data_IF_749348779852
#
_entry.id   IF_749348779852
#
_cell.length_a   1.000
_cell.length_b   1.000
_cell.length_c   1.000
_cell.angle_alpha   90.00
_cell.angle_beta   90.00
_cell.angle_gamma   90.00
#
_symmetry.space_group_name_H-M   'P 1'
#
loop_
_entity.id
_entity.type
_entity.pdbx_description
1 polymer ?
#
# COMPACT_ATOMS: atom_id res chain seq x y z
N UNK A 1 -14.45 -0.58 23.34
CA UNK A 1 -13.54 -0.51 23.50
C UNK A 1 -12.86 -1.04 22.70
N UNK A 2 -11.76 -0.84 22.16
CA UNK A 2 -11.28 0.93 22.31
C UNK A 2 -10.71 0.79 20.75
N UNK A 3 -10.36 2.39 19.86
CA UNK A 3 -9.89 3.63 20.67
C UNK A 3 -10.75 4.52 21.79
N UNK A 4 -9.80 5.13 22.55
CA UNK A 4 -10.84 6.01 23.25
C UNK A 4 -11.96 7.04 22.70
N UNK A 5 -13.19 6.71 23.91
CA UNK A 5 -13.92 8.58 23.32
C UNK A 5 -12.83 9.76 23.54
N UNK A 6 -12.94 10.19 22.52
CA UNK A 6 -12.24 11.41 22.14
C UNK A 6 -12.93 11.51 20.53
N UNK A 7 -13.72 12.92 21.07
CA UNK A 7 -14.34 13.29 20.06
C UNK A 7 -13.18 13.77 18.89
N UNK A 8 -14.14 13.70 17.57
CA UNK A 8 -12.91 14.26 16.16
C UNK A 8 -12.75 15.58 16.82
N UNK A 9 -11.82 15.85 16.95
CA UNK A 9 -11.00 16.94 16.47
C UNK A 9 -10.61 17.28 15.40
N UNK A 10 -11.95 18.00 14.73
CA UNK A 10 -11.38 18.23 13.29
C UNK A 10 -9.87 19.73 14.10
N UNK A 11 -8.61 19.53 13.17
CA UNK A 11 -7.71 20.04 13.84
C UNK A 11 -8.37 21.69 12.56
N UNK A 12 -8.70 22.14 13.26
CA UNK A 12 -9.61 23.86 12.24
C UNK A 12 -8.39 24.65 12.83
N UNK A 13 -6.98 24.91 13.33
CA UNK A 13 -6.37 25.36 13.90
C UNK A 13 -5.26 26.37 13.08
N UNK A 14 -5.77 26.54 11.59
CA UNK A 14 -5.28 27.58 11.12
C UNK A 14 -6.17 28.52 10.47
N UNK A 15 -6.93 29.61 11.26
CA UNK A 15 -7.59 30.66 10.89
C UNK A 15 -6.97 31.09 9.94
N UNK A 16 -6.05 31.20 9.36
CA UNK A 16 -5.45 32.07 8.21
C UNK A 16 -4.87 30.98 7.27
N UNK A 17 -5.44 30.52 7.15
CA UNK A 17 -4.60 29.10 5.92
C UNK A 17 -5.58 29.82 4.92
N UNK A 18 -5.43 30.01 3.57
CA UNK A 18 -5.97 29.94 2.14
C UNK A 18 -5.17 28.87 1.37
N UNK A 19 -6.24 27.77 1.30
CA UNK A 19 -5.92 26.72 -0.15
C UNK A 19 -5.95 27.31 -1.23
N UNK A 20 -4.67 27.07 -2.11
CA UNK A 20 -5.06 27.76 -3.32
C UNK A 20 -3.56 26.94 -4.54
N UNK A 21 -3.73 26.12 -5.10
CA UNK A 21 -3.19 25.31 -6.20
C UNK A 21 -3.27 26.04 -7.38
N UNK A 22 -2.34 26.98 -7.88
CA UNK A 22 -2.14 27.44 -8.79
C UNK A 22 -1.93 26.81 -9.80
N UNK A 23 -0.49 26.73 -9.80
CA UNK A 23 0.44 25.92 -11.14
C UNK A 23 1.63 24.64 -10.75
N UNK A 24 1.53 24.05 -11.47
CA UNK A 24 3.03 23.43 -11.86
C UNK A 24 4.31 23.72 -12.85
N UNK A 25 4.79 24.79 -11.43
CA UNK A 25 5.75 25.39 -11.64
C UNK A 25 7.13 24.65 -12.11
N UNK A 26 7.78 23.56 -11.73
CA UNK A 26 8.94 21.93 -12.08
C UNK A 26 8.03 20.91 -12.09
N UNK A 27 8.60 20.67 -13.36
CA UNK A 27 8.32 18.84 -13.50
C UNK A 27 9.07 18.04 -13.69
N UNK A 28 10.02 17.41 -13.01
CA UNK A 28 11.39 16.43 -13.47
C UNK A 28 11.60 15.58 -12.02
N UNK A 29 10.49 15.28 -11.68
CA UNK A 29 10.90 14.49 -10.22
C UNK A 29 11.71 12.86 -11.02
N UNK A 30 12.63 13.38 -9.68
CA UNK A 30 13.82 12.48 -9.56
C UNK A 30 14.54 12.06 -11.08
N UNK A 31 14.49 13.63 -12.08
CA UNK A 31 15.40 13.75 -13.16
C UNK A 31 14.94 12.86 -14.07
N UNK A 32 13.57 11.76 -13.84
CA UNK A 32 13.04 11.26 -15.36
C UNK A 32 12.05 12.02 -16.71
N UNK A 33 12.23 13.46 -16.14
CA UNK A 33 10.93 14.07 -16.85
C UNK A 33 9.75 14.31 -16.32
N UNK A 34 8.95 14.94 -17.17
CA UNK A 34 8.93 15.09 -18.44
C UNK A 34 9.55 16.89 -18.91
N UNK A 35 10.05 16.98 -18.17
CA UNK A 35 11.04 18.54 -17.94
C UNK A 35 12.37 18.50 -17.82
N UNK A 36 13.07 18.05 -18.20
CA UNK A 36 14.64 17.47 -17.54
C UNK A 36 15.21 18.70 -17.60
N UNK A 37 14.75 19.89 -18.19
CA UNK A 37 15.88 21.36 -17.35
C UNK A 37 14.78 21.99 -16.17
N UNK A 38 14.10 21.50 -15.42
CA UNK A 38 14.00 21.62 -14.44
C UNK A 38 14.65 21.12 -13.29
N UNK A 39 15.05 21.90 -12.17
CA UNK A 39 14.96 20.90 -10.94
C UNK A 39 14.37 19.78 -10.37
N UNK A 40 15.48 18.13 -10.14
CA UNK A 40 14.68 17.41 -10.12
C UNK A 40 13.57 17.45 -9.17
N UNK A 41 12.52 17.60 -9.30
CA UNK A 41 11.29 18.03 -8.03
C UNK A 41 9.66 18.16 -8.99
N UNK A 42 8.61 17.74 -8.95
CA UNK A 42 7.93 18.17 -8.29
C UNK A 42 7.54 20.04 -7.95
N UNK A 43 6.92 20.74 -8.46
CA UNK A 43 6.87 22.03 -7.45
C UNK A 43 5.61 22.66 -7.86
N UNK A 44 4.26 22.98 -6.89
CA UNK A 44 3.36 23.51 -7.05
C UNK A 44 3.30 24.65 -6.19
N UNK A 45 2.65 25.59 -6.76
CA UNK A 45 3.40 27.37 -6.36
C UNK A 45 2.22 27.94 -6.94
N UNK A 46 1.49 29.08 -6.04
CA UNK A 46 1.93 28.78 -4.27
C UNK A 46 0.76 26.99 -4.00
N UNK A 47 0.90 27.25 -3.04
CA UNK A 47 -0.05 26.05 -2.36
C UNK A 47 -1.28 26.57 -1.11
N UNK A 48 -0.68 27.68 -0.48
CA UNK A 48 -1.44 28.14 -0.03
C UNK A 48 -0.52 30.16 0.74
N UNK A 49 -1.31 30.20 1.80
CA UNK A 49 -0.47 31.39 2.43
C UNK A 49 -0.80 31.07 4.39
N UNK A 50 0.30 31.84 4.79
CA UNK A 50 0.11 32.07 6.09
C UNK A 50 0.55 33.30 6.44
N UNK A 51 -0.59 34.11 7.33
CA UNK A 51 -0.06 35.08 7.69
C UNK A 51 0.00 36.32 6.36
N UNK A 52 -0.44 36.06 5.39
CA UNK A 52 -0.19 36.45 4.05
C UNK A 52 0.80 36.24 3.55
N UNK A 53 1.71 35.56 3.67
CA UNK A 53 2.99 35.26 3.07
C UNK A 53 2.61 33.67 2.00
N UNK A 54 2.88 33.48 1.36
CA UNK A 54 2.84 32.46 0.23
C UNK A 54 3.64 30.87 0.40
N UNK A 55 3.23 30.35 0.55
CA UNK A 55 4.16 29.02 0.42
C UNK A 55 3.76 27.74 -1.08
N UNK A 56 4.84 27.59 -1.17
CA UNK A 56 4.59 26.36 -2.18
C UNK A 56 5.28 25.08 -1.68
N UNK A 57 4.26 23.93 -2.05
CA UNK A 57 4.76 22.57 -1.87
C UNK A 57 5.72 21.93 -2.88
N UNK A 58 6.57 21.61 -2.77
CA UNK A 58 8.31 20.85 -3.60
C UNK A 58 7.78 19.16 -2.85
N UNK A 59 7.98 18.24 -4.30
CA UNK A 59 7.93 17.03 -3.96
C UNK A 59 9.49 16.23 -4.64
N UNK A 60 10.23 15.62 -3.96
CA UNK A 60 11.01 15.28 -4.17
C UNK A 60 11.77 13.73 -3.85
N UNK A 61 12.23 12.82 -4.45
CA UNK A 61 12.60 11.78 -4.15
C UNK A 61 13.15 11.95 -2.32
N UNK A 62 12.54 10.91 -1.77
CA UNK A 62 13.64 10.63 -0.73
C UNK A 62 15.07 10.53 -0.63
N UNK A 63 15.94 10.90 0.22
CA UNK A 63 17.21 9.72 0.56
C UNK A 63 17.24 8.38 0.15
N UNK A 64 17.74 7.78 -0.41
CA UNK A 64 17.81 6.34 -0.24
C UNK A 64 16.62 5.99 -0.96
N UNK A 65 15.70 6.21 -1.89
CA UNK A 65 14.96 6.06 -2.41
C UNK A 65 15.13 6.33 -4.13
N UNK A 66 14.20 5.63 -4.97
CA UNK A 66 14.17 5.72 -6.40
C UNK A 66 12.74 5.73 -6.98
N UNK A 67 12.69 6.77 -7.70
CA UNK A 67 11.70 7.19 -8.77
C UNK A 67 11.53 6.60 -9.62
N UNK A 68 10.85 5.56 -10.22
CA UNK A 68 10.48 5.07 -11.70
C UNK A 68 9.65 5.38 -12.16
N UNK A 69 9.29 6.11 -13.16
CA UNK A 69 7.94 6.83 -13.84
C UNK A 69 7.61 5.81 -15.02
N UNK A 70 6.08 5.17 -14.99
CA UNK A 70 5.69 4.80 -16.38
C UNK A 70 5.41 5.38 -17.49
N UNK A 71 6.48 5.66 -18.78
CA UNK A 71 5.96 6.43 -20.09
C UNK A 71 4.94 6.46 -20.46
N UNK A 72 4.53 7.42 -20.96
CA UNK A 72 5.62 8.80 -20.53
C UNK A 72 4.91 9.42 -19.40
N UNK A 73 5.98 10.00 -18.90
CA UNK A 73 6.23 10.72 -17.62
C UNK A 73 5.72 12.12 -17.55
N UNK A 74 4.92 12.32 -18.92
CA UNK A 74 3.78 13.56 -19.09
C UNK A 74 2.77 13.62 -18.42
N UNK A 75 2.69 12.15 -17.19
CA UNK A 75 0.82 12.30 -16.59
C UNK A 75 1.46 12.78 -15.06
N UNK A 76 3.27 12.91 -14.97
CA UNK A 76 2.97 13.58 -13.76
C UNK A 76 2.97 14.86 -14.08
N UNK A 77 1.32 15.43 -13.18
CA UNK A 77 1.19 16.95 -13.81
C UNK A 77 0.32 17.59 -13.12
N UNK A 78 -0.16 18.71 -12.90
CA UNK A 78 -1.33 19.14 -12.23
C UNK A 78 -2.57 18.87 -13.14
N UNK A 79 -3.13 17.57 -12.55
CA UNK A 79 -4.82 17.16 -13.13
C UNK A 79 -5.78 18.30 -12.38
N UNK A 80 -6.47 19.15 -13.24
CA UNK A 80 -7.26 19.80 -12.54
C UNK A 80 -6.90 20.55 -11.42
N UNK A 81 -7.64 20.19 -9.66
CA UNK A 81 -7.17 20.53 -8.58
C UNK A 81 -5.99 19.55 -8.13
N UNK A 82 -5.68 18.17 -8.40
CA UNK A 82 -4.91 17.33 -8.11
C UNK A 82 -3.51 17.33 -8.67
N UNK A 83 -2.63 16.80 -7.77
CA UNK A 83 -1.12 16.44 -7.84
C UNK A 83 -1.49 15.38 -8.26
N UNK A 84 -1.01 15.03 -9.73
CA UNK A 84 -0.80 13.56 -10.26
C UNK A 84 0.64 13.22 -10.26
N UNK A 85 1.07 12.03 -9.54
CA UNK A 85 1.87 11.30 -9.50
C UNK A 85 1.98 9.75 -10.62
N UNK A 86 2.98 9.71 -11.86
CA UNK A 86 2.59 8.50 -12.21
C UNK A 86 4.09 7.57 -12.06
N UNK A 87 3.54 6.53 -11.09
CA UNK A 87 4.36 5.35 -10.51
C UNK A 87 4.67 4.35 -11.53
N UNK A 88 5.82 3.80 -11.90
CA UNK A 88 6.15 2.42 -13.21
C UNK A 88 5.67 1.05 -12.15
N UNK A 89 4.56 0.44 -12.91
CA UNK A 89 3.89 -0.98 -12.27
C UNK A 89 5.10 -1.77 -12.40
N UNK A 90 5.95 -2.06 -12.25
CA UNK A 90 6.78 -3.35 -11.41
C UNK A 90 7.74 -3.63 -9.92
N UNK A 91 7.64 -4.49 -9.87
CA UNK A 91 8.16 -5.10 -8.63
C UNK A 91 10.14 -5.20 -9.29
N UNK A 92 11.22 -4.69 -8.28
CA UNK A 92 10.58 -3.96 -7.05
C UNK A 92 10.42 -2.19 -7.55
N UNK A 93 10.65 -1.84 -9.29
CA UNK A 93 10.65 -0.56 -9.50
C UNK A 93 9.45 0.34 -8.83
N UNK A 94 7.78 -0.25 -8.79
CA UNK A 94 6.77 0.59 -8.47
C UNK A 94 6.60 0.82 -6.96
N UNK A 95 7.73 1.18 -6.52
CA UNK A 95 7.93 1.80 -5.58
C UNK A 95 8.55 2.89 -5.32
N UNK A 96 8.22 4.26 -4.33
CA UNK A 96 8.75 5.14 -3.94
C UNK A 96 8.28 5.94 -3.04
N UNK A 97 9.51 6.63 -2.18
CA UNK A 97 9.63 7.22 -0.91
C UNK A 97 9.73 8.57 -1.27
N UNK A 98 8.49 9.31 -1.50
CA UNK A 98 8.34 10.72 -1.97
C UNK A 98 8.37 11.39 -0.73
N UNK A 99 9.00 12.91 -1.11
CA UNK A 99 9.60 14.10 0.04
C UNK A 99 8.44 15.20 -0.16
N UNK A 100 7.37 15.42 0.82
CA UNK A 100 6.49 16.78 0.41
C UNK A 100 6.81 17.97 1.70
N UNK A 101 7.50 19.16 0.70
CA UNK A 101 8.03 20.03 1.73
C UNK A 101 7.17 21.17 1.24
N UNK A 102 7.20 21.87 2.37
CA UNK A 102 6.24 23.72 2.27
C UNK A 102 7.60 24.53 2.18
N UNK A 103 7.70 25.04 1.50
CA UNK A 103 8.93 26.38 1.24
C UNK A 103 8.04 28.01 0.93
N UNK A 104 8.61 28.93 1.75
CA UNK A 104 8.28 30.14 1.35
C UNK A 104 8.01 30.54 -0.70
N UNK A 105 7.27 31.01 -0.92
CA UNK A 105 7.30 31.20 -2.41
C UNK A 105 8.17 32.12 -3.12
N UNK A 106 8.84 32.58 -2.23
CA UNK A 106 9.17 34.48 -2.38
C UNK A 106 11.05 34.03 -2.23
N UNK A 107 11.31 33.15 -1.12
CA UNK A 107 12.80 32.82 -0.43
C UNK A 107 13.23 32.05 -0.99
N UNK A 108 12.42 30.32 -1.07
CA UNK A 108 12.38 28.82 -1.03
C UNK A 108 12.78 28.57 0.79
N UNK A 109 12.75 29.32 1.45
CA UNK A 109 12.79 28.93 3.29
C UNK A 109 11.98 27.99 3.52
N UNK A 110 12.35 27.18 4.14
CA UNK A 110 11.13 25.81 4.57
C UNK A 110 10.46 26.85 5.55
N UNK A 111 9.35 25.99 5.23
CA UNK A 111 7.98 26.69 6.16
C UNK A 111 7.31 25.52 6.62
N UNK A 112 6.95 26.26 8.75
CA UNK A 112 6.19 24.42 8.71
C UNK A 112 4.64 25.28 8.82
N UNK A 113 3.82 24.39 8.38
CA UNK A 113 2.31 24.70 8.76
C UNK A 113 2.00 23.68 10.28
N UNK A 114 1.02 24.53 10.52
CA UNK A 114 0.54 24.53 11.87
C UNK A 114 -0.57 22.97 11.87
N UNK A 115 -1.32 23.01 11.05
CA UNK A 115 -2.16 22.04 10.53
C UNK A 115 -3.11 22.15 9.06
N UNK A 116 -2.73 20.47 8.43
CA UNK A 116 -3.81 20.26 7.12
C UNK A 116 -4.07 18.86 7.07
N UNK A 117 -4.31 19.02 5.96
CA UNK A 117 -4.69 17.44 5.74
C UNK A 117 -4.28 17.39 4.57
N UNK A 118 -3.69 15.90 3.90
CA UNK A 118 -3.10 15.36 3.09
C UNK A 118 -4.60 14.07 2.67
N UNK A 119 -4.91 14.61 1.03
CA UNK A 119 -5.49 13.27 1.11
C UNK A 119 -4.67 12.57 -0.27
N UNK A 120 -4.86 11.27 0.07
CA UNK A 120 -4.41 10.42 -1.10
C UNK A 120 -5.77 9.58 -1.78
N UNK A 121 -6.01 9.94 -2.90
CA UNK A 121 -7.20 9.25 -3.89
C UNK A 121 -7.06 8.56 -4.88
N UNK A 122 -7.82 8.06 -5.21
CA UNK A 122 -7.79 6.65 -6.17
C UNK A 122 -7.40 5.40 -6.06
N UNK A 123 -7.13 4.99 -4.92
CA UNK A 123 -6.39 3.87 -4.21
C UNK A 123 -7.77 3.11 -4.55
N UNK A 124 -6.54 2.33 -5.89
CA UNK A 124 -7.65 1.39 -6.65
C UNK A 124 -7.12 -0.21 -7.36
N UNK A 125 -7.33 -0.72 -7.59
CA UNK A 125 -6.94 -2.10 -8.14
C UNK A 125 -6.88 -2.18 -9.88
N UNK A 126 -5.94 -1.58 -10.53
CA UNK A 126 -6.09 -2.01 -11.73
C UNK A 126 -6.38 -3.02 -12.72
N UNK A 127 -6.98 -4.23 -12.01
CA UNK A 127 -7.80 -5.24 -12.28
C UNK A 127 -8.02 -5.96 -10.87
N UNK A 128 -9.45 -6.65 -11.06
CA UNK A 128 -10.15 -6.84 -9.89
C UNK A 128 -9.24 -8.29 -9.54
N UNK A 129 -8.00 -8.38 -9.33
CA UNK A 129 -7.28 -9.33 -9.02
C UNK A 129 -6.32 -9.28 -8.03
N UNK A 130 -6.06 -7.80 -7.73
CA UNK A 130 -5.33 -7.55 -6.49
C UNK A 130 -3.63 -7.46 -6.52
N UNK A 131 -3.00 -8.05 -7.77
CA UNK A 131 -2.01 -7.99 -8.18
C UNK A 131 -1.58 -6.24 -8.21
N UNK A 132 -2.52 -5.39 -8.14
CA UNK A 132 -1.79 -3.86 -8.80
C UNK A 132 -2.65 -3.29 -7.87
N UNK A 133 -2.71 -3.24 -6.81
CA UNK A 133 -3.10 -2.24 -5.27
C UNK A 133 -2.31 -1.37 -5.43
N UNK A 134 -2.74 -0.01 -5.44
CA UNK A 134 -2.42 1.52 -4.96
C UNK A 134 -1.93 1.23 -3.72
N UNK A 135 -1.03 1.46 -3.23
CA UNK A 135 -0.59 1.37 -1.77
C UNK A 135 0.12 3.31 -1.08
N UNK A 136 0.03 3.53 0.13
CA UNK A 136 0.20 4.22 0.43
C UNK A 136 0.40 4.37 2.04
N UNK A 137 2.13 4.82 2.35
CA UNK A 137 2.80 4.11 3.52
C UNK A 137 3.18 5.53 4.18
N UNK A 138 2.73 5.56 5.58
CA UNK A 138 3.70 6.89 6.42
C UNK A 138 4.02 6.54 7.57
N UNK A 139 5.26 6.68 8.36
CA UNK A 139 5.44 6.83 9.24
C UNK A 139 4.41 7.41 10.52
N UNK A 140 3.81 6.43 11.37
CA UNK A 140 2.67 6.53 12.42
C UNK A 140 3.07 8.04 13.28
N UNK A 141 4.48 7.89 13.36
CA UNK A 141 4.80 8.76 14.17
C UNK A 141 5.06 10.41 13.43
N UNK A 142 4.83 10.28 12.16
CA UNK A 142 4.38 11.75 11.35
C UNK A 142 3.07 12.26 11.01
N UNK A 143 2.10 11.50 11.78
CA UNK A 143 0.38 12.10 11.38
C UNK A 143 0.35 12.06 12.78
N UNK A 144 -1.16 12.86 12.80
CA UNK A 144 -1.45 13.10 14.65
C UNK A 144 -2.85 11.95 14.36
N UNK A 145 -3.27 11.60 13.02
CA UNK A 145 -4.18 10.55 12.90
C UNK A 145 -4.68 10.47 10.73
N UNK A 146 -5.41 9.87 10.84
CA UNK A 146 -6.04 9.46 9.65
C UNK A 146 -7.58 9.39 9.39
N UNK A 147 -8.17 9.38 8.74
CA UNK A 147 -9.58 9.11 8.54
C UNK A 147 -9.98 8.24 6.82
N UNK A 148 -11.04 7.68 7.13
CA UNK A 148 -10.98 6.49 5.75
C UNK A 148 -12.82 7.12 6.05
N UNK A 149 -13.24 6.71 5.03
CA UNK A 149 -15.12 6.45 4.36
C UNK A 149 -15.79 5.40 5.21
N UNK A 150 -16.95 5.72 5.80
CA UNK A 150 -17.42 4.68 6.64
C UNK A 150 -17.71 3.40 5.93
N UNK A 151 -17.92 3.50 4.27
CA UNK A 151 -17.94 2.57 3.64
C UNK A 151 -16.35 2.22 2.71
N UNK A 152 -15.27 2.68 3.20
CA UNK A 152 -13.66 2.49 2.63
C UNK A 152 -13.64 1.22 2.08
N UNK A 153 -13.34 1.14 1.04
CA UNK A 153 -12.55 -0.28 -0.20
C UNK A 153 -10.98 0.07 0.48
N UNK A 154 -10.60 0.96 1.24
CA UNK A 154 -9.46 1.10 1.86
C UNK A 154 -8.66 -0.06 2.76
N UNK A 155 -7.97 -0.89 2.98
CA UNK A 155 -7.72 -1.81 4.17
C UNK A 155 -6.21 -0.91 4.39
N UNK A 156 -6.01 -1.04 5.93
CA UNK A 156 -4.87 -0.40 6.80
C UNK A 156 -4.08 -1.70 7.72
N UNK A 157 -3.04 -1.84 7.02
CA UNK A 157 -1.81 -2.38 7.70
C UNK A 157 -0.61 -1.75 8.61
N UNK A 158 0.63 -2.44 8.83
CA UNK A 158 1.82 -1.99 9.21
C UNK A 158 3.06 -3.07 8.35
N UNK A 159 3.82 -1.59 8.08
CA UNK A 159 4.93 -1.99 7.36
C UNK A 159 6.48 -1.57 7.90
N UNK A 160 7.76 -2.40 7.96
CA UNK A 160 8.82 -2.12 8.86
C UNK A 160 9.57 -1.24 7.93
N UNK A 161 9.19 -0.67 6.88
CA UNK A 161 9.68 0.46 5.89
C UNK A 161 10.38 -0.51 4.49
N UNK A 162 10.34 -1.88 4.75
CA UNK A 162 10.30 -3.06 2.98
C UNK A 162 8.92 -2.82 2.62
N UNK A 163 9.39 -2.33 1.16
CA UNK A 163 8.43 -2.43 0.29
C UNK A 163 8.91 -2.99 -0.97
N UNK A 164 7.84 -3.59 -1.36
CA UNK A 164 8.14 -4.37 -2.41
C UNK A 164 7.94 -5.89 -2.39
N UNK A 165 8.49 -6.81 -3.34
CA UNK A 165 8.27 -8.65 -2.98
C UNK A 165 8.98 -8.69 -1.56
N UNK A 166 9.95 -8.35 -0.78
CA UNK A 166 10.23 -8.15 0.80
C UNK A 166 9.50 -7.37 1.67
N UNK A 167 8.52 -7.18 1.13
CA UNK A 167 7.73 -5.73 2.25
C UNK A 167 6.14 -6.75 2.97
N UNK A 168 5.96 -5.70 3.68
CA UNK A 168 5.81 -6.37 4.73
C UNK A 168 4.79 -6.24 5.63
N UNK A 169 3.57 -6.82 5.45
CA UNK A 169 2.34 -6.10 6.24
C UNK A 169 1.62 -6.92 7.62
N UNK A 170 1.38 -6.62 8.42
CA UNK A 170 0.97 -7.16 9.61
C UNK A 170 -0.40 -5.83 10.04
N UNK A 171 -1.65 -6.57 10.88
CA UNK A 171 -2.36 -5.30 11.42
C UNK A 171 -1.97 -4.55 12.30
N UNK A 172 -2.53 -3.87 12.57
CA UNK A 172 -2.01 -2.95 13.78
C UNK A 172 -2.77 -3.50 15.23
N UNK A 173 -1.31 -2.90 16.11
CA UNK A 173 -0.75 -1.59 16.12
C UNK A 173 0.33 -1.90 15.80
N UNK A 174 0.62 -0.63 15.33
CA UNK A 174 1.78 -0.20 14.26
C UNK A 174 3.15 0.35 15.16
N UNK A 175 4.54 -0.76 14.91
CA UNK A 175 5.34 -0.45 16.15
C UNK A 175 5.93 0.66 16.02
N UNK A 176 7.18 1.14 16.60
CA UNK A 176 7.89 2.51 16.71
C UNK A 176 8.71 2.56 15.36
N UNK A 177 8.27 3.52 14.65
CA UNK A 177 9.30 3.22 12.93
C UNK A 177 8.77 2.66 11.81
N UNK A 178 7.45 1.70 12.26
CA UNK A 178 6.71 1.35 10.77
C UNK A 178 6.32 2.54 10.16
N UNK A 179 5.83 2.32 9.09
CA UNK A 179 5.02 3.10 8.12
C UNK A 179 3.62 2.29 8.41
N UNK A 180 2.29 3.34 8.79
CA UNK A 180 0.50 3.01 8.39
C UNK A 180 0.94 2.81 6.91
N UNK A 181 0.23 1.45 6.36
CA UNK A 181 -0.09 1.24 5.12
C UNK A 181 -1.45 1.25 5.16
N UNK A 182 -2.06 2.34 3.78
CA UNK A 182 -2.97 2.17 3.35
C UNK A 182 -3.24 1.81 1.86
N UNK A 183 -3.93 0.42 1.63
CA UNK A 183 -3.87 -0.68 -0.26
C UNK A 183 -5.15 -0.35 -0.14
N UNK A 184 -5.28 0.01 -1.66
CA UNK A 184 -6.74 -0.68 -2.27
C UNK A 184 -7.36 -1.90 -2.10
N UNK A 185 -8.53 -2.46 -2.20
CA UNK A 185 -9.21 -3.49 -2.01
C UNK A 185 -9.95 -4.13 -2.88
N UNK A 186 -10.42 -3.14 -4.02
CA UNK A 186 -11.38 -3.01 -4.77
C UNK A 186 -10.74 -2.61 -6.49
N UNK A 187 -10.95 -3.19 -7.52
CA UNK A 187 -10.72 -2.78 -8.91
C UNK A 187 -11.17 -1.11 -9.31
N UNK A 188 -10.51 -0.55 -9.99
CA UNK A 188 -11.23 0.77 -10.51
C UNK A 188 -10.98 0.47 -11.90
N UNK A 189 -11.98 1.37 -12.72
CA UNK A 189 -11.92 1.91 -14.01
C UNK A 189 -11.97 3.34 -14.30
N UNK A 190 -10.98 3.73 -15.08
CA UNK A 190 -10.84 5.53 -15.30
C UNK A 190 -12.27 6.20 -15.04
N UNK A 191 -13.06 5.70 -15.25
CA UNK A 191 -14.67 6.63 -14.60
C UNK A 191 -14.84 7.01 -13.43
N UNK A 192 -13.87 6.26 -12.35
CA UNK A 192 -14.23 6.06 -10.57
C UNK A 192 -12.94 7.31 -9.99
N UNK A 193 -12.10 7.83 -11.27
CA UNK A 193 -11.37 8.77 -10.79
C UNK A 193 -11.95 9.79 -10.31
N UNK A 194 -11.55 10.96 -9.15
CA UNK A 194 -12.16 12.01 -8.95
C UNK A 194 -11.75 13.31 -9.70
N UNK A 195 -12.43 14.07 -10.59
CA UNK A 195 -12.77 15.12 -11.21
C UNK A 195 -12.42 16.68 -10.06
N UNK A 196 -12.88 16.86 -9.02
CA UNK A 196 -13.22 17.49 -8.54
C UNK A 196 -13.15 17.20 -7.04
N UNK A 197 -11.90 17.64 -6.11
CA UNK A 197 -11.55 17.20 -4.66
C UNK A 197 -13.35 17.44 -4.02
N UNK A 198 -13.66 18.52 -4.23
CA UNK A 198 -14.70 19.55 -3.37
C UNK A 198 -15.75 18.58 -3.16
N UNK A 199 -16.39 17.85 -4.49
CA UNK A 199 -17.19 17.38 -4.93
C UNK A 199 -16.93 15.94 -5.63
N UNK A 200 -16.80 14.98 -4.85
CA UNK A 200 -16.21 13.68 -4.85
C UNK A 200 -18.17 12.94 -4.83
N UNK A 201 -17.89 11.59 -5.07
CA UNK A 201 -18.52 10.71 -5.12
C UNK A 201 -18.38 9.65 -4.02
N UNK A 202 -19.39 9.13 -3.48
CA UNK A 202 -19.70 7.79 -2.64
C UNK A 202 -18.27 6.51 -2.60
N UNK A 203 -18.36 6.69 -4.13
CA UNK A 203 -16.79 5.88 -4.49
C UNK A 203 -15.67 6.61 -4.34
N UNK A 204 -15.70 7.31 -4.93
CA UNK A 204 -14.28 8.18 -4.56
C UNK A 204 -13.94 8.56 -3.22
N UNK A 205 -14.91 8.84 -2.56
CA UNK A 205 -14.58 8.76 -1.14
C UNK A 205 -14.37 7.40 -0.40
N UNK A 206 -14.67 6.18 -0.70
CA UNK A 206 -14.43 4.99 -0.10
C UNK A 206 -13.02 4.66 -0.30
N UNK A 207 -12.70 5.32 -1.77
CA UNK A 207 -11.09 4.87 -2.20
C UNK A 207 -10.02 6.30 -1.84
N UNK A 208 -9.82 6.94 -0.93
CA UNK A 208 -9.01 7.90 -0.37
C UNK A 208 -9.08 7.70 1.23
N UNK A 209 -8.22 8.15 1.50
CA UNK A 209 -7.36 8.35 2.34
C UNK A 209 -6.94 9.84 3.06
N UNK A 210 -7.54 10.00 3.74
CA UNK A 210 -7.12 11.88 4.78
C UNK A 210 -5.95 11.75 5.66
N UNK A 211 -4.69 12.17 5.41
CA UNK A 211 -4.12 11.74 6.86
C UNK A 211 -3.86 13.41 7.09
N UNK A 212 -3.72 13.61 8.72
CA UNK A 212 -3.81 14.64 9.54
C UNK A 212 -2.15 14.73 9.69
N UNK A 213 -1.98 15.83 9.55
CA UNK A 213 -0.12 16.05 10.24
C UNK A 213 -0.46 17.67 10.71
N UNK A 214 0.41 17.66 11.74
CA UNK A 214 0.49 18.66 12.85
C UNK A 214 1.67 18.92 12.97
N UNK A 215 1.84 21.03 12.90
CA UNK A 215 3.73 21.27 12.57
C UNK A 215 4.61 20.46 12.00
N UNK A 216 4.64 20.55 10.51
CA UNK A 216 4.89 20.22 9.55
C UNK A 216 5.81 20.75 8.74
N UNK A 217 7.19 21.04 8.56
CA UNK A 217 7.34 21.20 6.92
C UNK A 217 7.54 20.69 6.19
N UNK A 218 8.10 19.37 6.47
CA UNK A 218 8.06 18.51 5.42
C UNK A 218 7.42 16.76 5.95
N UNK A 219 6.97 16.16 5.07
CA UNK A 219 7.24 14.47 5.63
C UNK A 219 7.40 13.82 4.59
N UNK A 220 7.39 12.60 4.32
CA UNK A 220 7.47 11.09 3.95
C UNK A 220 6.45 10.39 3.54
N UNK A 221 6.40 10.26 1.96
CA UNK A 221 5.32 9.07 1.63
C UNK A 221 5.88 8.20 0.99
N UNK A 222 5.33 6.88 1.31
CA UNK A 222 6.08 5.84 0.64
C UNK A 222 4.46 5.03 -0.26
N UNK A 223 4.64 5.61 -2.12
CA UNK A 223 3.97 5.09 -2.60
C UNK A 223 4.11 4.26 -3.55
N UNK A 224 3.49 2.82 -3.52
CA UNK A 224 3.45 1.34 -3.87
C UNK A 224 2.15 0.70 -5.32
N UNK A 225 2.81 0.00 -6.28
CA UNK A 225 1.77 -0.55 -6.83
C UNK A 225 1.76 -2.38 -6.98
N UNK A 226 2.35 -2.48 -6.08
CA UNK A 226 2.23 -4.14 -5.66
C UNK A 226 1.81 -4.92 -4.97
N UNK A 227 1.70 -6.06 -4.78
CA UNK A 227 1.32 -6.88 -3.83
C UNK A 227 1.37 -8.29 -4.50
N UNK A 228 2.21 -9.64 -4.60
CA UNK A 228 2.83 -10.49 -5.59
C UNK A 228 1.66 -12.13 -4.95
N UNK A 229 1.02 -12.34 -5.75
CA UNK A 229 0.05 -13.34 -6.02
C UNK A 229 -0.51 -14.14 -7.08
N UNK A 230 0.60 -14.73 -7.15
CA UNK A 230 0.20 -16.23 -8.44
C UNK A 230 0.62 -17.52 -8.29
N UNK A 231 -0.09 -17.57 -7.27
CA UNK A 231 0.19 -19.09 -6.57
C UNK A 231 -0.32 -20.16 -8.06
N UNK A 232 0.67 -20.86 -8.59
CA UNK A 232 0.93 -22.29 -9.20
C UNK A 232 0.19 -21.61 -11.30
N UNK A 233 0.82 -20.40 -11.26
CA UNK A 233 0.65 -19.78 -12.56
C UNK A 233 -0.56 -19.47 -13.16
N UNK A 234 -1.80 -19.51 -12.66
CA UNK A 234 -3.08 -19.69 -12.72
C UNK A 234 -3.29 -18.36 -12.45
N UNK A 235 -2.64 -17.08 -11.55
CA UNK A 235 -3.14 -16.05 -11.36
C UNK A 235 -3.73 -15.91 -9.62
N UNK A 236 -3.88 -14.21 -9.62
CA UNK A 236 -4.60 -13.55 -10.45
C UNK A 236 -3.15 -13.05 -10.97
N UNK A 237 -1.98 -12.61 -10.95
CA UNK A 237 -0.96 -12.30 -11.14
C UNK A 237 0.05 -12.98 -12.37
N UNK A 238 -0.79 -13.64 -13.61
CA UNK A 238 0.34 -14.69 -14.19
C UNK A 238 1.62 -14.15 -14.74
N UNK A 239 1.89 -13.10 -14.56
CA UNK A 239 3.47 -13.00 -14.96
C UNK A 239 4.52 -12.60 -14.02
N UNK A 240 3.83 -12.54 -13.10
CA UNK A 240 4.84 -12.88 -11.25
C UNK A 240 5.46 -13.97 -11.18
N UNK A 241 6.10 -14.37 -10.53
CA UNK A 241 7.04 -15.68 -9.64
C UNK A 241 5.89 -16.31 -9.36
N UNK A 242 5.50 -17.48 -9.22
CA UNK A 242 4.50 -18.80 -9.27
C UNK A 242 4.26 -19.10 -8.01
N UNK A 243 4.19 -18.36 -7.15
CA UNK A 243 3.89 -18.33 -5.80
C UNK A 243 2.95 -17.08 -5.08
N UNK A 244 2.36 -17.34 -3.92
CA UNK A 244 1.80 -16.34 -2.82
C UNK A 244 2.91 -15.86 -2.07
N UNK A 245 3.02 -14.91 -1.70
CA UNK A 245 3.66 -14.21 -0.28
C UNK A 245 3.62 -13.69 0.51
N UNK A 246 3.30 -13.53 1.76
CA UNK A 246 3.09 -13.14 3.06
C UNK A 246 4.18 -12.40 3.62
N UNK A 247 4.00 -11.25 3.30
CA UNK A 247 5.47 -10.42 3.85
C UNK A 247 5.42 -9.51 5.32
N UNK A 248 6.30 -9.53 5.89
CA UNK A 248 6.98 -11.26 6.53
C UNK A 248 5.25 -11.31 7.33
N UNK A 249 5.82 -12.60 7.91
CA UNK A 249 4.78 -13.41 9.23
C UNK A 249 5.16 -13.42 10.35
N UNK A 250 6.36 -13.09 10.34
CA UNK A 250 7.03 -12.32 11.82
C UNK A 250 8.82 -12.37 12.07
N UNK A 251 9.45 -12.47 13.10
CA UNK A 251 10.98 -11.70 13.23
C UNK A 251 11.60 -12.81 14.10
N UNK A 252 12.90 -13.36 13.69
CA UNK A 252 13.52 -13.93 14.78
C UNK A 252 14.89 -13.17 14.81
N UNK A 253 15.68 -12.87 16.11
CA UNK A 253 16.29 -12.38 16.67
C UNK A 253 16.66 -10.57 15.87
N UNK A 254 15.38 -9.97 15.49
CA UNK A 254 15.08 -8.71 14.26
C UNK A 254 15.28 -8.69 12.90
N UNK A 255 15.62 -9.85 12.60
CA UNK A 255 15.18 -10.40 11.35
C UNK A 255 13.96 -10.53 10.87
N UNK A 256 13.52 -10.24 10.18
CA UNK A 256 11.73 -10.19 9.59
C UNK A 256 11.96 -11.81 8.90
N UNK A 257 10.66 -12.63 9.03
CA UNK A 257 10.23 -13.35 7.70
C UNK A 257 9.46 -13.47 7.61
N UNK A 258 9.03 -14.13 5.43
CA UNK A 258 8.08 -14.58 4.68
C UNK A 258 7.45 -15.48 5.56
N UNK A 259 6.11 -15.65 4.66
CA UNK A 259 5.17 -17.05 4.15
C UNK A 259 5.33 -16.88 2.63
N UNK A 260 5.86 -17.65 2.01
CA UNK A 260 5.72 -18.18 0.24
C UNK A 260 5.18 -19.49 0.52
N UNK A 261 4.39 -19.32 -0.27
CA UNK A 261 3.40 -20.22 -0.70
C UNK A 261 3.43 -21.01 -2.03
N UNK A 262 3.93 -21.84 -2.81
CA UNK A 262 4.35 -22.45 -4.57
C UNK A 262 3.16 -24.17 -4.44
N UNK A 263 3.28 -24.32 -5.63
CA UNK A 263 2.60 -25.32 -5.68
C UNK A 263 3.77 -26.40 -5.93
N UNK A 264 3.80 -27.67 -4.96
CA UNK A 264 4.83 -28.49 -4.94
C UNK A 264 5.50 -29.05 -6.14
N UNK A 265 6.46 -29.74 -6.87
CA UNK A 265 6.96 -30.02 -7.77
C UNK A 265 6.01 -31.46 -8.10
N UNK A 266 5.60 -31.36 -9.17
CA UNK A 266 4.74 -32.65 -9.74
C UNK A 266 3.29 -32.85 -9.67
N UNK A 267 2.45 -31.64 -8.88
CA UNK A 267 1.45 -31.13 -8.95
C UNK A 267 0.66 -30.04 -9.15
N UNK A 268 -0.04 -29.77 -9.55
CA UNK A 268 -1.21 -28.84 -10.14
C UNK A 268 -1.87 -27.89 -9.11
N UNK A 269 -2.06 -26.50 -9.23
CA UNK A 269 -2.99 -26.06 -8.62
C UNK A 269 -3.96 -25.38 -9.59
N UNK A 270 -4.85 -25.65 -9.71
CA UNK A 270 -6.33 -25.14 -10.30
C UNK A 270 -7.44 -24.89 -9.27
N UNK A 271 -7.52 -23.21 -9.35
CA UNK A 271 -8.38 -22.22 -8.99
C UNK A 271 -10.01 -22.39 -9.09
N UNK A 272 -10.69 -22.08 -8.49
CA UNK A 272 -12.42 -22.45 -9.17
C UNK A 272 -12.00 -20.38 -9.74
N UNK A 273 -12.75 -20.59 -10.72
CA UNK A 273 -12.67 -18.90 -10.93
C UNK A 273 -14.02 -18.24 -10.45
N UNK A 274 -13.47 -16.81 -10.30
CA UNK A 274 -12.84 -16.01 -10.59
C UNK A 274 -11.05 -16.47 -9.23
N UNK A 275 -9.90 -16.85 -9.78
CA UNK A 275 -8.47 -17.25 -8.80
C UNK A 275 -8.20 -15.71 -7.79
N UNK A 276 -8.81 -14.61 -8.61
CA UNK A 276 -8.97 -13.71 -7.45
C UNK A 276 -9.33 -13.61 -6.02
N UNK A 277 -10.07 -15.05 -5.83
CA UNK A 277 -9.85 -15.15 -4.12
C UNK A 277 -8.71 -15.86 -3.38
N UNK A 278 -7.54 -16.21 -3.79
CA UNK A 278 -6.23 -16.26 -3.83
C UNK A 278 -6.16 -15.03 -3.02
N UNK A 279 -6.26 -14.15 -1.93
CA UNK A 279 -5.99 -13.30 -1.33
C UNK A 279 -5.90 -13.43 0.02
N UNK A 280 -5.44 -12.10 0.80
CA UNK A 280 -5.43 -11.82 2.12
C UNK A 280 -6.91 -11.07 2.54
N UNK A 281 -7.70 -12.63 3.34
CA UNK A 281 -8.73 -12.32 4.31
C UNK A 281 -9.11 -12.10 5.52
N UNK A 282 -8.68 -10.66 5.98
CA UNK A 282 -8.89 -10.36 7.23
C UNK A 282 -6.81 -10.70 7.70
N UNK A 283 -7.23 -11.39 8.82
CA UNK A 283 -5.99 -11.78 9.26
C UNK A 283 -5.53 -13.32 8.72
N UNK A 284 -6.44 -13.71 7.80
CA UNK A 284 -6.38 -15.17 7.00
C UNK A 284 -5.73 -15.44 5.65
N UNK A 285 -4.90 -15.89 5.56
CA UNK A 285 -4.12 -16.08 3.83
C UNK A 285 -5.08 -17.37 3.54
N UNK A 286 -6.35 -16.78 1.99
CA UNK A 286 -6.75 -17.43 1.76
C UNK A 286 -6.62 -17.76 0.22
N UNK A 287 -6.66 -19.47 0.14
CA UNK A 287 -6.31 -20.15 -1.51
C UNK A 287 -7.69 -20.82 -1.73
N UNK A 288 -8.28 -20.21 -3.09
CA UNK A 288 -9.17 -21.27 -3.28
C UNK A 288 -9.01 -22.19 -3.97
N UNK A 289 -9.73 -23.46 -4.14
CA UNK A 289 -9.25 -24.64 -4.73
C UNK A 289 -10.81 -24.65 -5.96
N UNK A 290 -10.29 -25.08 -7.10
CA UNK A 290 -11.47 -25.23 -8.09
C UNK A 290 -12.24 -26.85 -7.54
N UNK A 291 -13.66 -26.23 -7.65
CA UNK A 291 -14.77 -27.91 -7.27
C UNK A 291 -14.77 -28.76 -8.29
N UNK A 292 -13.41 -29.55 -8.40
CA UNK A 292 -13.97 -30.72 -9.56
C UNK A 292 -13.32 -31.83 -9.21
N UNK A 293 -13.38 -32.98 -9.24
CA UNK A 293 -12.27 -34.22 -8.90
C UNK A 293 -11.77 -34.86 -10.42
N UNK A 294 -10.48 -34.70 -10.53
CA UNK A 294 -9.23 -34.67 -9.76
C UNK A 294 -8.62 -33.18 -9.94
N UNK A 295 -9.34 -32.08 -10.23
CA UNK A 295 -8.47 -31.05 -10.13
C UNK A 295 -8.53 -30.27 -9.45
N UNK A 296 -9.43 -30.41 -8.14
CA UNK A 296 -10.05 -30.10 -6.62
C UNK A 296 -8.65 -29.93 -6.32
N UNK A 297 -7.82 -31.01 -5.88
CA UNK A 297 -6.45 -31.52 -5.58
C UNK A 297 -4.95 -30.69 -6.14
N UNK A 298 -4.36 -29.74 -4.94
CA UNK A 298 -2.92 -29.43 -4.52
C UNK A 298 -2.25 -29.47 -3.94
N UNK A 299 -1.09 -29.81 -4.08
CA UNK A 299 -0.26 -29.79 -2.90
C UNK A 299 0.60 -28.74 -3.29
N UNK A 300 0.48 -28.65 -1.71
CA UNK A 300 1.31 -26.82 -1.43
C UNK A 300 2.50 -26.81 -0.52
N UNK A 301 3.84 -26.01 -1.33
CA UNK A 301 4.23 -25.82 -0.05
C UNK A 301 4.54 -24.60 0.35
N UNK A 302 4.67 -24.74 1.71
CA UNK A 302 4.82 -23.69 2.65
C UNK A 302 6.42 -23.35 3.40
N UNK A 303 6.75 -22.19 3.09
CA UNK A 303 8.17 -22.20 2.74
C UNK A 303 8.50 -20.67 3.88
N UNK A 304 8.99 -20.56 5.20
CA UNK A 304 9.58 -19.47 5.74
C UNK A 304 11.18 -19.04 5.09
N UNK A 305 11.06 -17.87 4.61
CA UNK A 305 12.08 -17.31 3.68
C UNK A 305 12.84 -15.90 4.53
N UNK A 306 13.94 -15.27 4.11
CA UNK A 306 14.41 -14.13 4.99
C UNK A 306 13.98 -13.22 4.09
N UNK A 307 13.25 -11.67 4.71
CA UNK A 307 12.59 -10.98 4.21
C UNK A 307 13.38 -10.35 2.76
N UNK A 308 14.89 -10.33 3.35
CA UNK A 308 15.87 -8.87 2.93
C UNK A 308 16.50 -10.01 1.53
N UNK A 309 16.50 -11.72 2.14
CA UNK A 309 17.58 -12.23 1.07
C UNK A 309 16.97 -13.07 0.46
N UNK A 310 15.50 -13.71 0.82
CA UNK A 310 15.01 -14.86 0.12
C UNK A 310 15.24 -16.25 0.40
N UNK A 311 16.55 -16.25 1.57
CA UNK A 311 17.21 -17.35 2.38
C UNK A 311 15.98 -18.08 2.96
N UNK A 312 16.27 -19.39 2.58
CA UNK A 312 15.64 -20.10 3.75
C UNK A 312 15.72 -20.03 5.43
N UNK A 313 14.64 -19.69 5.62
CA UNK A 313 14.17 -19.44 7.74
C UNK A 313 13.49 -20.89 7.98
N UNK A 314 14.30 -21.20 9.53
CA UNK A 314 14.11 -22.62 10.05
C UNK A 314 13.71 -21.08 11.08
N UNK A 315 11.95 -21.87 11.36
CA UNK A 315 11.26 -20.58 12.33
C UNK A 315 11.36 -22.27 13.26
N UNK A 316 11.61 -21.69 14.34
CA UNK A 316 11.54 -23.03 15.81
C UNK A 316 10.78 -23.56 15.66
N UNK A 317 9.22 -22.94 16.11
CA UNK A 317 8.06 -23.60 16.22
C UNK A 317 7.17 -22.52 16.03
N UNK A 318 5.92 -22.81 15.45
CA UNK A 318 4.78 -22.22 15.27
C UNK A 318 3.62 -22.80 14.91
N UNK A 319 2.23 -22.04 15.24
CA UNK A 319 1.36 -22.56 15.15
C UNK A 319 0.61 -22.12 13.27
N UNK A 320 -0.07 -23.75 13.16
CA UNK A 320 -0.31 -23.55 11.75
C UNK A 320 -1.56 -24.08 11.66
N UNK A 321 -3.11 -23.42 11.24
CA UNK A 321 -4.29 -23.91 11.41
C UNK A 321 -4.81 -23.56 10.36
N UNK A 322 -5.67 -24.55 9.40
CA UNK A 322 -6.11 -23.98 8.17
C UNK A 322 -7.96 -24.03 8.87
N UNK A 323 -8.60 -23.50 8.29
CA UNK A 323 -10.17 -23.04 8.48
C UNK A 323 -10.84 -22.99 6.71
N UNK A 324 -12.59 -23.39 7.41
CA UNK A 324 -12.89 -23.11 6.42
C UNK A 324 -13.48 -24.73 5.95
N UNK A 325 -13.01 -25.75 6.25
CA UNK A 325 -13.11 -26.63 6.01
C UNK A 325 -14.15 -27.90 5.78
N UNK A 326 -15.19 -26.89 5.80
CA UNK A 326 -16.49 -27.17 5.62
C UNK A 326 -16.83 -28.05 4.13
N UNK A 327 -17.97 -28.58 4.24
CA UNK A 327 -18.76 -29.41 3.00
C UNK A 327 -19.91 -28.91 2.62
N UNK A 328 -19.78 -27.93 1.14
CA UNK A 328 -21.00 -27.13 0.28
C UNK A 328 -21.99 -27.95 0.77
N UNK A 329 -22.46 -29.18 0.89
CA UNK A 329 -23.61 -30.07 0.74
C UNK A 329 -24.47 -30.67 1.79
N UNK A 330 -23.53 -30.30 3.14
CA UNK A 330 -23.94 -30.09 4.79
C UNK A 330 -24.38 -31.45 5.57
N UNK A 331 -23.60 -32.10 4.63
CA UNK A 331 -23.97 -33.67 4.87
C UNK A 331 -22.41 -35.15 5.50
N UNK A 332 -21.58 -34.47 5.89
CA UNK A 332 -20.90 -34.78 6.55
C UNK A 332 -20.22 -34.32 8.01
N UNK A 333 -19.38 -35.37 8.67
CA UNK A 333 -18.35 -34.92 9.68
C UNK A 333 -17.37 -33.86 10.20
N UNK A 334 -18.01 -32.55 10.87
CA UNK A 334 -17.07 -31.52 10.90
C UNK A 334 -15.15 -32.02 11.43
N UNK A 335 -14.71 -31.49 10.28
CA UNK A 335 -12.90 -31.64 10.27
C UNK A 335 -12.25 -30.27 10.86
N UNK A 336 -11.80 -30.03 12.00
CA UNK A 336 -10.97 -29.08 11.88
C UNK A 336 -9.41 -29.52 12.18
N UNK A 337 -8.44 -29.10 11.45
CA UNK A 337 -7.37 -29.61 11.10
C UNK A 337 -6.04 -28.86 11.95
N UNK A 338 -5.82 -29.22 13.37
CA UNK A 338 -4.41 -28.35 13.69
C UNK A 338 -3.63 -28.84 13.43
N UNK A 339 -2.61 -28.10 13.09
CA UNK A 339 -1.13 -28.79 13.13
C UNK A 339 0.20 -28.33 14.06
N UNK A 340 0.61 -29.26 15.30
CA UNK A 340 1.58 -28.34 15.64
C UNK A 340 2.81 -29.18 15.07
N UNK A 341 3.68 -28.01 14.62
CA UNK A 341 5.50 -28.50 13.99
C UNK A 341 6.00 -28.25 14.96
N UNK A 342 6.69 -29.40 15.64
CA UNK A 342 7.70 -29.42 16.55
C UNK A 342 8.56 -29.92 16.16
N UNK A 343 10.32 -29.05 15.90
CA UNK A 343 11.36 -30.23 15.27
C UNK A 343 11.74 -31.41 16.77
N UNK A 344 11.98 -32.73 16.19
CA UNK A 344 12.21 -33.93 17.11
C UNK A 344 13.73 -33.51 17.06
N UNK A 345 14.36 -33.76 18.55
CA UNK A 345 15.89 -33.20 18.53
C UNK A 345 16.66 -33.91 17.64
N UNK A 346 17.50 -33.31 17.10
CA UNK A 346 18.55 -34.54 16.72
C UNK A 346 19.33 -34.73 17.88
#
# INVERSE_FOLDING_TARGET
MYGPSGGYTCYYDCTECTEAISSLTSNNLGGVGPNSGDPEQMRFSPVGSINGASFDLVVTVAPGSNYNCASPCTQNKLNGKFGQIRLLYADPLGVATLRFSFVDTATGASVTVPSFYFSFFDLDMRDGNGDRSEAVGVKGSDIAGYMLDPSTEVSVACNDGSWGSGGALHVAPCLSGEEIVFSATTYGEPADNPTDPSAMTGEQLARSVRLAFVDKASFDVTISSLTSNNLGGVGPNSGDPEQMRFSPVGSINGASFDLVVTVAPGSNYNCASPCTQNKLNGKFGQIRLLYADPLGVATLRFSFVDTATGASVTVPSFYFSFFDLDMRDGNGDRSEADTCSTRAPR
#
